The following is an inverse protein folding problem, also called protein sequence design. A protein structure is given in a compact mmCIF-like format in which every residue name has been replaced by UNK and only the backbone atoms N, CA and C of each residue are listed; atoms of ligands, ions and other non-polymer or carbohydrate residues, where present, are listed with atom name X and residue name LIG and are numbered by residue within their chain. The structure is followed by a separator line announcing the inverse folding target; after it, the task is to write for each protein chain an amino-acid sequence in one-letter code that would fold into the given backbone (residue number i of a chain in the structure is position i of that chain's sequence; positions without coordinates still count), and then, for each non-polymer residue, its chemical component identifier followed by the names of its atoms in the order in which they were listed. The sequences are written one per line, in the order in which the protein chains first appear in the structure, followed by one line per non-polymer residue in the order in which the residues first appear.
data_IF_830245570112
#
_entry.id   IF_830245570112
#
_cell.length_a   1.000
_cell.length_b   1.000
_cell.length_c   1.000
_cell.angle_alpha   90.00
_cell.angle_beta   90.00
_cell.angle_gamma   90.00
#
_symmetry.space_group_name_H-M   'P 1'
#
loop_
_entity.id
_entity.type
_entity.pdbx_description
1 polymer ?
#
# COMPACT_ATOMS: atom_id res chain seq x y z
N UNK A 1 5.83 -17.60 19.69
CA UNK A 1 6.54 -17.54 18.64
C UNK A 1 6.99 -16.31 18.33
N UNK A 2 7.88 -16.01 17.44
CA UNK A 2 8.76 -15.08 17.56
C UNK A 2 7.50 -13.69 16.47
N UNK A 3 8.33 -12.77 17.12
CA UNK A 3 8.03 -10.99 17.41
C UNK A 3 9.01 -10.61 16.10
N UNK A 4 8.30 -10.21 15.14
CA UNK A 4 8.36 -10.05 13.45
C UNK A 4 8.38 -8.51 13.17
N UNK A 5 9.78 -8.49 12.92
CA UNK A 5 10.31 -6.82 12.71
C UNK A 5 10.04 -5.98 11.53
N UNK A 6 8.96 -5.41 11.61
CA UNK A 6 7.83 -4.61 10.59
C UNK A 6 8.55 -3.29 10.23
N UNK A 7 9.68 -2.55 9.13
CA UNK A 7 9.76 -1.01 8.91
C UNK A 7 8.86 -0.79 8.01
N UNK A 8 8.43 0.39 8.29
CA UNK A 8 7.43 1.53 7.23
C UNK A 8 8.70 1.99 7.11
N UNK A 9 8.89 2.37 5.69
CA UNK A 9 9.45 3.54 4.73
C UNK A 9 8.82 4.86 4.60
N UNK A 10 9.37 5.40 5.14
CA UNK A 10 8.72 6.70 4.81
C UNK A 10 9.61 8.16 4.67
N UNK A 11 9.20 9.12 3.99
CA UNK A 11 10.08 9.83 3.47
C UNK A 11 8.92 11.45 3.44
N UNK A 12 9.69 12.80 3.13
CA UNK A 12 9.33 14.03 3.10
C UNK A 12 8.03 13.91 2.16
N UNK A 13 6.77 14.54 2.19
CA UNK A 13 5.55 14.24 0.83
C UNK A 13 5.48 12.85 0.89
N UNK A 14 5.35 11.81 1.96
CA UNK A 14 4.76 10.33 1.59
C UNK A 14 3.12 10.98 2.31
N UNK A 15 2.40 9.93 1.46
CA UNK A 15 1.27 9.48 1.83
C UNK A 15 0.69 9.07 2.94
N UNK A 16 0.27 9.79 4.24
CA UNK A 16 0.40 9.39 5.72
C UNK A 16 -0.71 8.16 5.66
N UNK A 17 -1.43 7.73 4.61
CA UNK A 17 -2.51 6.45 4.70
C UNK A 17 -1.68 5.66 4.38
N UNK A 18 -1.22 5.26 3.51
CA UNK A 18 0.36 4.52 3.13
C UNK A 18 1.14 3.73 4.24
N UNK A 19 1.22 4.46 5.38
CA UNK A 19 1.88 4.27 6.56
C UNK A 19 1.03 4.35 7.30
N UNK A 20 0.02 4.85 7.91
CA UNK A 20 -1.16 4.32 9.60
C UNK A 20 -1.55 3.62 8.87
N UNK A 21 -2.30 2.96 7.73
CA UNK A 21 -3.14 2.32 7.36
C UNK A 21 -2.43 0.28 7.83
N UNK A 22 -1.27 0.22 7.30
CA UNK A 22 -0.14 -1.03 7.13
C UNK A 22 -0.09 -0.93 8.44
N UNK A 23 0.95 0.23 9.61
CA UNK A 23 0.73 0.25 10.83
C UNK A 23 -0.62 -0.33 11.81
N UNK A 24 -1.46 0.41 11.74
CA UNK A 24 -2.72 0.17 12.35
C UNK A 24 -2.85 -1.40 12.02
N UNK A 25 -3.10 -1.83 10.55
CA UNK A 25 -3.33 -3.70 10.61
C UNK A 25 -2.46 -4.07 11.41
N UNK A 26 -1.09 -3.98 11.31
CA UNK A 26 0.15 -4.60 12.01
C UNK A 26 -0.22 -4.76 13.61
N UNK A 27 -0.51 -3.26 14.14
CA UNK A 27 -0.89 -2.78 15.60
C UNK A 27 -2.04 -4.07 16.00
N UNK A 28 -3.11 -3.75 15.45
CA UNK A 28 -4.70 -4.63 15.43
C UNK A 28 -4.01 -6.09 15.70
N UNK A 29 -3.40 -6.69 14.76
CA UNK A 29 -3.05 -7.78 14.83
C UNK A 29 -2.21 -8.28 16.67
N UNK A 30 -1.52 -7.60 16.96
CA UNK A 30 -1.15 -7.55 18.87
C UNK A 30 -1.75 -7.49 19.73
N UNK A 31 -3.06 -6.68 19.22
CA UNK A 31 -4.14 -6.56 20.11
C UNK A 31 -4.94 -7.75 19.84
N UNK A 32 -5.42 -7.88 18.86
CA UNK A 32 -6.08 -9.35 18.87
C UNK A 32 -5.35 -10.62 19.62
N UNK A 33 -3.71 -10.89 19.09
CA UNK A 33 -3.48 -11.77 19.90
C UNK A 33 -2.68 -11.82 21.16
N UNK A 34 -3.22 -10.52 21.98
CA UNK A 34 -2.84 -10.04 23.05
C UNK A 34 -1.35 -10.53 23.62
N UNK A 35 -0.28 -10.31 22.54
CA UNK A 35 1.03 -10.55 22.86
C UNK A 35 1.68 -9.15 21.53
N UNK A 36 2.92 -9.07 21.88
CA UNK A 36 3.68 -8.88 20.52
C UNK A 36 3.90 -9.73 19.22
N UNK A 37 3.43 -9.62 18.12
CA UNK A 37 3.27 -10.69 17.37
C UNK A 37 4.14 -9.43 15.55
N UNK A 38 4.19 -8.12 15.72
CA UNK A 38 4.63 -7.30 14.98
C UNK A 38 5.41 -6.54 16.24
N UNK A 39 6.57 -6.08 15.89
CA UNK A 39 7.34 -4.59 15.97
C UNK A 39 7.18 -3.48 15.06
N UNK A 40 6.52 -2.79 15.36
CA UNK A 40 6.46 -2.14 13.57
C UNK A 40 7.13 -0.35 14.18
N UNK A 41 8.00 -0.08 13.19
CA UNK A 41 8.81 1.43 13.36
C UNK A 41 8.47 1.69 11.98
N UNK A 42 8.36 2.91 12.39
CA UNK A 42 8.56 4.61 10.83
C UNK A 42 9.73 4.47 10.63
N UNK A 43 10.47 4.67 9.81
CA UNK A 43 12.16 4.65 9.36
C UNK A 43 11.57 5.85 8.36
N UNK A 44 13.18 6.39 8.67
CA UNK A 44 13.38 7.44 7.29
C UNK A 44 14.92 7.85 7.29
N UNK A 45 15.30 8.53 6.58
CA UNK A 45 16.75 8.63 6.14
C UNK A 45 17.58 9.78 7.51
N UNK A 46 16.43 10.51 7.93
CA UNK A 46 16.68 11.31 9.26
C UNK A 46 15.33 11.04 10.08
N UNK A 47 15.98 10.85 11.53
CA UNK A 47 14.98 10.90 12.09
C UNK A 47 14.14 12.27 12.97
N UNK A 48 13.17 12.14 13.70
CA UNK A 48 12.44 13.35 13.22
C UNK A 48 10.81 13.21 12.66
N UNK A 49 10.68 14.34 12.52
CA UNK A 49 9.25 14.91 11.85
C UNK A 49 9.20 14.88 10.80
N UNK A 50 8.52 13.93 9.86
CA UNK A 50 7.95 14.19 8.36
C UNK A 50 6.96 14.93 8.27
N UNK A 51 6.86 15.73 7.16
CA UNK A 51 5.36 16.38 6.98
C UNK A 51 4.82 15.38 5.83
N UNK A 52 3.57 14.70 6.03
CA UNK A 52 2.79 14.14 4.49
C UNK A 52 2.91 14.69 3.39
N UNK A 53 2.65 14.49 2.59
CA UNK A 53 1.40 15.57 1.31
C UNK A 53 0.10 16.03 1.61
N UNK A 54 -0.57 15.42 2.72
CA UNK A 54 -1.69 16.19 3.21
C UNK A 54 -1.62 17.31 4.02
N UNK A 55 0.00 17.61 4.60
CA UNK A 55 0.36 18.22 5.79
C UNK A 55 0.37 17.68 6.79
N UNK A 56 -0.51 16.76 7.18
CA UNK A 56 -0.30 15.56 8.71
C UNK A 56 1.12 15.43 8.49
N UNK A 57 1.59 15.84 10.12
CA UNK A 57 2.73 15.74 10.93
C UNK A 57 3.16 13.94 11.15
N UNK A 58 3.81 13.32 10.86
CA UNK A 58 4.20 12.03 11.38
C UNK A 58 5.91 11.65 12.09
N UNK A 59 5.83 11.35 12.70
CA UNK A 59 7.18 11.09 13.65
C UNK A 59 7.85 9.59 13.26
N UNK A 60 9.16 10.17 12.60
CA UNK A 60 9.92 8.76 12.11
C UNK A 60 11.22 8.42 12.19
N UNK A 61 11.45 7.12 13.30
CA UNK A 61 13.16 6.53 13.68
C UNK A 61 13.59 7.20 12.14
N UNK A 62 15.25 7.55 12.76
CA UNK A 62 16.06 7.04 11.83
C UNK A 62 16.63 5.39 11.08
N UNK A 63 17.21 5.49 10.16
CA UNK A 63 17.18 4.13 9.82
C UNK A 63 18.08 3.31 10.44
N UNK A 64 17.85 2.50 10.99
CA UNK A 64 18.47 1.60 12.05
C UNK A 64 19.60 0.75 11.32
N UNK A 65 21.00 0.56 11.84
CA UNK A 65 21.62 -0.25 11.84
C UNK A 65 21.53 -2.06 11.24
N UNK A 66 21.58 -2.47 10.24
CA UNK A 66 21.28 -3.69 9.71
C UNK A 66 22.31 -4.92 10.55
N UNK A 67 23.41 -4.88 10.65
CA UNK A 67 24.73 -5.82 11.43
C UNK A 67 23.93 -6.77 12.38
N UNK A 68 23.32 -6.31 13.24
CA UNK A 68 22.62 -7.37 14.00
C UNK A 68 21.71 -8.16 13.58
N UNK A 69 20.48 -7.89 12.85
CA UNK A 69 19.66 -8.74 12.10
C UNK A 69 18.78 -7.66 10.98
N UNK A 70 18.50 -7.97 10.18
CA UNK A 70 17.75 -7.94 9.06
C UNK A 70 16.55 -7.91 9.33
N UNK A 71 15.34 -7.04 8.91
CA UNK A 71 14.00 -6.63 9.18
C UNK A 71 13.22 -7.48 8.87
N UNK A 72 12.24 -8.49 9.36
CA UNK A 72 11.75 -9.55 8.77
C UNK A 72 10.47 -9.23 7.74
N UNK A 73 10.09 -7.55 7.94
CA UNK A 73 9.40 -7.02 6.67
C UNK A 73 9.36 -6.02 6.17
N UNK A 74 9.74 -5.17 5.21
CA UNK A 74 9.88 -3.53 5.00
C UNK A 74 9.06 -3.58 3.72
N UNK A 75 8.39 -2.61 4.46
CA UNK A 75 6.94 -1.78 3.46
C UNK A 75 7.88 -0.42 3.44
N UNK A 76 7.46 0.24 2.22
CA UNK A 76 7.77 1.07 1.25
C UNK A 76 6.36 1.71 1.09
N UNK A 77 6.54 2.84 1.94
CA UNK A 77 5.06 4.28 1.30
C UNK A 77 5.54 4.62 0.58
N UNK A 78 4.36 5.07 -0.30
CA UNK A 78 3.73 6.13 -1.32
C UNK A 78 3.69 7.21 -1.23
N UNK A 79 3.59 8.20 -2.15
CA UNK A 79 2.87 9.73 -1.59
C UNK A 79 4.29 10.37 -2.87
N UNK A 80 3.59 11.67 -3.30
CA UNK A 80 4.12 12.88 -3.92
C UNK A 80 5.89 12.96 -3.82
N UNK A 81 6.09 12.72 -2.72
CA UNK A 81 7.49 12.71 -2.61
C UNK A 81 8.48 11.58 -2.78
N UNK A 82 7.95 10.67 -3.41
CA UNK A 82 8.56 8.79 -3.92
C UNK A 82 10.09 9.82 -4.77
N UNK A 83 9.61 11.02 -5.59
CA UNK A 83 10.22 10.76 -6.56
C UNK A 83 12.26 11.80 -6.16
N UNK A 84 11.79 12.57 -5.60
CA UNK A 84 12.90 13.41 -4.41
C UNK A 84 13.19 12.05 -3.85
N UNK A 85 12.71 11.46 -3.02
CA UNK A 85 13.12 9.91 -1.78
C UNK A 85 13.88 9.15 -2.88
N UNK A 86 13.87 9.00 -4.27
CA UNK A 86 14.79 8.58 -4.86
C UNK A 86 16.07 8.95 -5.61
N UNK A 87 16.46 10.28 -5.14
CA UNK A 87 17.65 11.39 -4.82
C UNK A 87 18.43 10.91 -3.81
N UNK A 88 17.71 10.22 -2.34
CA UNK A 88 18.10 10.09 -1.30
C UNK A 88 19.47 8.76 -1.24
N UNK A 89 20.16 9.22 -1.93
CA UNK A 89 21.25 7.53 -1.47
C UNK A 89 21.69 7.05 -0.60
N UNK A 90 21.20 7.65 0.91
CA UNK A 90 21.40 7.55 2.32
C UNK A 90 20.42 6.03 2.42
N UNK A 91 19.14 6.88 1.81
CA UNK A 91 17.27 5.76 1.85
C UNK A 91 17.90 5.19 1.15
N UNK A 92 18.44 5.16 -0.48
CA UNK A 92 18.30 3.75 -1.40
C UNK A 92 19.16 3.05 -1.07
N UNK A 93 20.71 3.32 -0.70
CA UNK A 93 21.31 2.32 0.14
C UNK A 93 20.90 1.95 1.41
N UNK A 94 20.08 2.28 2.04
CA UNK A 94 19.96 1.51 3.36
C UNK A 94 18.82 0.43 2.60
N UNK A 95 17.82 0.75 1.61
CA UNK A 95 16.75 0.39 1.15
C UNK A 95 17.11 -0.71 0.01
N UNK A 96 18.03 -1.14 -0.51
CA UNK A 96 18.22 -2.05 -1.30
C UNK A 96 19.48 -3.10 -0.10
N UNK A 97 19.95 -2.58 0.93
CA UNK A 97 20.24 -3.83 1.93
C UNK A 97 19.32 -4.41 2.50
N UNK A 98 18.52 -3.49 3.43
CA UNK A 98 17.34 -4.41 4.06
C UNK A 98 16.50 -4.91 3.86
N UNK A 99 16.11 -4.49 2.57
CA UNK A 99 14.75 -5.05 1.17
C UNK A 99 15.44 -6.12 0.42
N UNK A 100 17.00 -6.55 0.15
CA UNK A 100 17.57 -7.69 -0.20
C UNK A 100 17.52 -8.82 0.47
N UNK A 101 17.88 -8.33 2.18
CA UNK A 101 17.90 -9.79 2.87
C UNK A 101 16.45 -9.43 3.75
N UNK A 102 15.19 -8.73 4.09
CA UNK A 102 13.55 -9.02 4.20
C UNK A 102 13.36 -10.02 3.76
N UNK A 103 12.65 -10.78 4.68
CA UNK A 103 11.88 -11.46 4.94
C UNK A 103 10.72 -11.50 3.82
N UNK A 104 10.05 -10.31 3.19
CA UNK A 104 9.64 -10.05 2.81
C UNK A 104 9.42 -8.56 2.16
N UNK A 105 9.52 -8.06 1.20
CA UNK A 105 9.18 -6.66 0.98
C UNK A 105 7.93 -6.34 0.45
N UNK A 106 7.54 -5.27 0.67
CA UNK A 106 5.91 -4.96 0.27
C UNK A 106 6.08 -3.43 -0.31
N UNK A 107 5.21 -3.09 -0.85
CA UNK A 107 5.11 -1.40 -1.28
C UNK A 107 3.79 -1.48 -1.33
N UNK A 108 3.63 0.45 -1.23
CA UNK A 108 2.29 0.52 -1.19
C UNK A 108 2.62 2.18 -1.70
N UNK A 109 1.57 1.84 -3.29
CA UNK A 109 1.40 2.82 -3.82
C UNK A 109 2.47 3.40 -4.93
N UNK A 110 3.02 4.81 -5.00
CA UNK A 110 4.37 4.87 -5.27
C UNK A 110 5.49 4.67 -4.87
N UNK A 111 5.57 3.85 -3.75
CA UNK A 111 6.40 3.70 -2.77
C UNK A 111 7.14 2.37 -3.57
N UNK A 112 6.53 1.66 -4.92
CA UNK A 112 7.19 0.53 -5.51
C UNK A 112 8.00 1.27 -6.66
N UNK A 113 7.65 2.41 -6.96
CA UNK A 113 9.60 3.49 -7.65
C UNK A 113 11.05 3.20 -6.82
N UNK A 114 10.54 3.59 -5.47
CA UNK A 114 11.55 3.47 -4.49
C UNK A 114 12.28 2.20 -4.38
N UNK A 115 11.04 1.59 -4.24
CA UNK A 115 11.77 -0.47 -4.37
C UNK A 115 12.14 -0.59 -5.64
N UNK A 116 11.90 0.14 -6.50
CA UNK A 116 12.28 -0.41 -8.70
C UNK A 116 13.96 0.54 -8.42
N UNK A 117 13.80 1.62 -8.13
CA UNK A 117 15.28 2.33 -7.99
C UNK A 117 16.63 1.51 -6.89
N UNK A 118 16.02 1.15 -6.06
CA UNK A 118 16.64 0.27 -5.13
C UNK A 118 17.24 -0.90 -5.59
N UNK A 119 16.50 -1.42 -6.76
CA UNK A 119 16.81 -2.89 -7.97
C UNK A 119 16.57 -4.04 -7.63
N UNK A 120 15.20 -3.25 -6.45
CA UNK A 120 14.64 -4.60 -5.43
C UNK A 120 13.48 -5.41 -6.45
N UNK A 121 13.21 -5.23 -7.45
CA UNK A 121 11.43 -5.33 -8.00
C UNK A 121 12.39 -5.82 -9.70
N UNK A 122 13.40 -5.93 -9.98
CA UNK A 122 14.12 -6.56 -11.38
C UNK A 122 13.59 -7.69 -11.96
N UNK A 123 12.61 -7.94 -12.47
CA UNK A 123 11.72 -8.92 -13.31
C UNK A 123 10.82 -9.57 -12.46
N UNK A 124 10.34 -8.57 -11.57
CA UNK A 124 8.84 -9.19 -10.59
C UNK A 124 7.89 -8.81 -10.93
N UNK A 125 6.84 -9.53 -10.78
CA UNK A 125 5.23 -8.56 -11.33
C UNK A 125 4.85 -8.19 -9.94
N UNK A 126 4.54 -7.13 -10.61
CA UNK A 126 3.86 -5.30 -8.98
C UNK A 126 3.22 -4.75 -9.70
N UNK A 127 1.99 -4.35 -9.04
CA UNK A 127 1.40 -3.50 -9.16
C UNK A 127 1.94 -2.10 -8.55
N UNK A 128 0.89 -1.22 -8.84
CA UNK A 128 1.38 0.19 -7.97
C UNK A 128 0.03 0.91 -7.99
N UNK A 129 -0.30 2.18 -7.66
CA UNK A 129 -1.54 3.60 -8.10
C UNK A 129 -1.47 3.24 -9.53
N UNK A 130 -2.66 3.23 -10.08
CA UNK A 130 -2.75 2.79 -11.60
C UNK A 130 -2.58 4.06 -12.34
N UNK A 131 -3.02 5.70 -11.49
CA UNK A 131 -2.00 6.65 -12.32
C UNK A 131 -1.02 6.85 -12.43
N UNK A 132 0.09 5.92 -11.84
CA UNK A 132 1.47 5.94 -11.68
C UNK A 132 1.91 4.87 -12.63
N UNK A 133 1.23 3.91 -12.99
CA UNK A 133 1.46 2.53 -13.70
C UNK A 133 2.25 2.27 -14.79
N UNK A 134 1.77 3.45 -15.80
CA UNK A 134 2.35 3.86 -16.91
C UNK A 134 3.82 4.47 -16.97
N UNK A 135 3.86 4.87 -15.73
CA UNK A 135 5.24 5.85 -15.37
C UNK A 135 6.16 4.85 -15.06
N UNK A 136 5.73 4.37 -13.92
CA UNK A 136 6.82 3.33 -13.63
C UNK A 136 7.19 1.86 -15.01
N UNK A 137 6.67 1.71 -15.72
CA UNK A 137 6.58 0.60 -16.73
C UNK A 137 7.74 1.28 -17.16
N UNK A 138 7.33 2.39 -18.11
CA UNK A 138 8.83 3.55 -18.93
C UNK A 138 9.63 3.88 -18.19
N UNK A 139 9.88 3.89 -16.88
CA UNK A 139 10.66 4.77 -16.02
C UNK A 139 12.24 3.20 -15.56
N UNK A 140 11.19 1.67 -15.26
CA UNK A 140 12.10 0.73 -14.97
C UNK A 140 11.46 -0.18 -15.67
N UNK A 141 12.07 -0.41 -17.10
CA UNK A 141 11.74 -1.60 -17.88
C UNK A 141 11.71 -3.01 -17.47
N UNK A 142 12.21 -3.12 -16.83
CA UNK A 142 12.79 -4.62 -16.01
C UNK A 142 11.84 -5.15 -15.18
N UNK A 143 10.91 -4.24 -14.26
CA UNK A 143 9.57 -4.63 -13.27
C UNK A 143 8.53 -4.76 -14.68
N UNK A 144 7.89 -5.76 -14.23
CA UNK A 144 6.74 -6.12 -14.63
C UNK A 144 5.30 -5.55 -14.38
N UNK A 145 5.10 -4.13 -14.86
CA UNK A 145 3.92 -3.70 -14.05
C UNK A 145 2.74 -4.08 -14.63
N UNK A 146 2.09 -4.62 -13.75
CA UNK A 146 0.29 -4.79 -13.91
C UNK A 146 -0.75 -4.03 -12.50
N UNK A 147 -1.16 -3.06 -13.83
CA UNK A 147 -1.96 -1.71 -12.77
C UNK A 147 -3.11 -2.57 -12.07
N UNK A 148 -4.12 -3.76 -12.30
CA UNK A 148 -5.18 -3.88 -12.36
C UNK A 148 -5.52 -4.60 -10.92
N UNK A 149 -4.85 -5.46 -10.77
CA UNK A 149 -5.10 -6.14 -8.71
C UNK A 149 -4.84 -4.83 -7.83
N UNK A 150 -5.74 -4.86 -7.10
CA UNK A 150 -5.38 -3.80 -5.43
C UNK A 150 -4.26 -4.28 -4.75
N UNK A 151 -4.11 -5.51 -4.58
CA UNK A 151 -2.40 -6.04 -4.10
C UNK A 151 -2.41 -7.84 -4.91
N UNK A 152 -0.56 -7.81 -5.14
CA UNK A 152 -0.49 -8.87 -5.47
C UNK A 152 0.90 -9.50 -4.59
N UNK A 153 0.83 -10.59 -4.79
CA UNK A 153 2.35 -10.94 -4.83
C UNK A 153 3.12 -12.18 -5.78
N UNK A 154 4.18 -12.01 -5.56
CA UNK A 154 5.26 -12.58 -6.37
C UNK A 154 6.22 -12.89 -5.42
N UNK A 155 6.62 -14.38 -5.26
CA UNK A 155 7.62 -14.77 -4.28
C UNK A 155 7.50 -14.05 -3.06
N UNK A 156 8.64 -13.13 -2.47
CA UNK A 156 9.00 -12.60 -1.46
C UNK A 156 8.07 -11.04 -1.64
N UNK A 157 8.07 -10.66 -2.72
CA UNK A 157 7.69 -9.53 -2.90
C UNK A 157 6.02 -8.96 -3.02
N UNK A 158 5.70 -8.35 -2.04
CA UNK A 158 3.84 -8.07 -2.20
C UNK A 158 3.52 -6.84 -2.47
N UNK A 159 2.76 -5.96 -3.27
CA UNK A 159 2.64 -5.09 -3.61
C UNK A 159 1.21 -4.51 -3.51
N UNK A 160 1.02 -3.59 -3.24
CA UNK A 160 -0.54 -2.70 -3.95
C UNK A 160 -0.22 -1.15 -4.04
N UNK A 161 -1.77 -1.25 -4.70
CA UNK A 161 -2.19 -0.27 -5.54
C UNK A 161 -2.12 1.08 -4.54
N UNK A 162 -1.98 1.40 -3.67
CA UNK A 162 -2.32 2.15 -2.63
C UNK A 162 -3.28 2.79 -1.88
N UNK A 163 -3.14 3.94 -0.79
CA UNK A 163 -4.00 4.75 -0.22
C UNK A 163 -4.69 3.28 0.72
N UNK A 164 -6.16 2.96 0.80
CA UNK A 164 -6.52 1.79 1.36
C UNK A 164 -6.11 0.36 0.87
N UNK A 165 -5.34 0.26 -0.42
CA UNK A 165 -4.88 -1.00 -0.61
C UNK A 165 -4.19 -1.47 0.45
N UNK A 166 -3.14 -0.84 0.86
CA UNK A 166 -1.90 -1.29 1.87
C UNK A 166 -2.87 -2.08 2.72
N UNK A 167 -3.80 -1.80 3.80
CA UNK A 167 -4.23 -2.04 4.31
C UNK A 167 -4.91 -3.51 3.82
N UNK A 168 -5.73 -3.78 2.68
CA UNK A 168 -5.93 -5.03 2.48
C UNK A 168 -4.33 -5.97 2.14
N UNK A 169 -3.15 -5.48 1.79
CA UNK A 169 -2.21 -6.20 1.99
C UNK A 169 -1.78 -6.44 3.46
N UNK A 170 -1.66 -5.65 3.93
CA UNK A 170 -1.61 -6.05 5.39
C UNK A 170 -2.23 -7.19 6.14
N UNK A 171 -3.65 -6.90 5.50
CA UNK A 171 -4.60 -7.99 6.51
C UNK A 171 -4.18 -9.32 5.56
N UNK A 172 -3.62 -9.09 4.24
CA UNK A 172 -3.42 -10.80 3.70
C UNK A 172 -2.25 -11.26 4.62
N UNK A 173 -1.12 -10.31 4.81
CA UNK A 173 -0.06 -10.60 5.58
C UNK A 173 -0.26 -11.30 7.00
N UNK A 174 -1.23 -10.52 7.59
CA UNK A 174 -1.54 -10.97 8.74
C UNK A 174 -2.03 -12.01 8.88
N UNK A 175 -3.42 -12.58 7.19
CA UNK A 175 -3.85 -13.53 7.55
C UNK A 175 -2.59 -14.85 6.98
N UNK A 176 -1.27 -14.70 6.63
CA UNK A 176 -0.84 -15.44 5.71
C UNK A 176 -0.02 -16.15 7.56
N UNK A 177 0.44 -15.43 8.47
CA UNK A 177 0.81 -15.03 9.66
C UNK A 177 0.68 -15.54 10.94
N UNK A 178 -0.81 -15.70 11.10
CA UNK A 178 -1.63 -15.96 12.23
C UNK A 178 -3.01 -16.30 11.77
N UNK A 179 -3.18 -16.58 11.06
CA UNK A 179 -4.54 -17.00 10.13
C UNK A 179 -5.94 -15.90 9.92
N UNK A 180 -6.79 -16.65 9.02
CA UNK A 180 -7.67 -15.71 8.32
C UNK A 180 -8.73 -14.94 9.66
N UNK A 181 -9.04 -16.22 10.85
CA UNK A 181 -10.05 -15.39 12.12
C UNK A 181 -9.12 -14.08 12.77
N UNK A 182 -7.59 -13.75 12.65
CA UNK A 182 -6.98 -12.88 13.41
C UNK A 182 -6.99 -11.68 11.95
N UNK A 183 -6.83 -12.08 11.41
CA UNK A 183 -7.21 -10.90 10.25
C UNK A 183 -8.34 -10.06 9.84
N UNK A 184 -9.52 -11.06 9.81
CA UNK A 184 -10.98 -11.37 10.07
C UNK A 184 -11.11 -10.11 11.45
N UNK A 185 -10.68 -10.17 12.49
CA UNK A 185 -10.74 -9.62 13.96
C UNK A 185 -10.28 -8.58 13.39
N UNK A 186 -9.26 -8.47 13.20
CA UNK A 186 -8.11 -6.71 12.48
C UNK A 186 -9.16 -5.90 11.84
N UNK A 187 -9.87 -6.56 10.52
CA UNK A 187 -10.45 -6.19 9.83
C UNK A 187 -11.85 -5.40 10.50
N UNK A 188 -12.68 -6.17 11.16
CA UNK A 188 -13.45 -6.03 12.07
C UNK A 188 -13.77 -4.59 12.69
N UNK A 189 -12.19 -4.39 14.12
CA UNK A 189 -11.88 -3.46 14.56
C UNK A 189 -11.62 -2.35 13.52
N UNK A 190 -11.24 -2.41 12.42
CA UNK A 190 -11.16 -0.89 11.17
C UNK A 190 -12.26 -0.56 10.91
N UNK A 191 -13.43 -1.70 11.18
CA UNK A 191 -14.65 -1.63 10.73
C UNK A 191 -15.05 -1.23 8.97
N UNK A 192 -14.14 -2.39 8.81
CA UNK A 192 -13.59 -3.06 6.90
C UNK A 192 -15.17 -3.57 6.93
N UNK A 193 -15.53 -3.26 6.05
CA UNK A 193 -17.16 -4.28 5.31
C UNK A 193 -16.58 -4.85 4.64
N UNK A 194 -15.49 -5.20 3.85
CA UNK A 194 -15.13 -6.17 3.16
C UNK A 194 -13.65 -6.23 2.66
N UNK A 195 -13.01 -6.84 3.39
CA UNK A 195 -11.38 -7.22 2.87
C UNK A 195 -11.35 -6.94 1.29
N UNK A 196 -10.72 -6.74 0.78
CA UNK A 196 -10.70 -6.66 -1.07
C UNK A 196 -9.74 -8.22 -1.52
N UNK A 197 -9.88 -8.75 -1.83
CA UNK A 197 -9.10 -9.96 -2.56
C UNK A 197 -8.36 -9.66 -3.05
N UNK A 198 -6.63 -9.63 -3.24
CA UNK A 198 -5.67 -9.13 -4.56
C UNK A 198 -5.89 -8.86 -5.98
N UNK A 199 -7.02 -9.89 -6.13
CA UNK A 199 -7.47 -9.81 -7.88
C UNK A 199 -8.72 -8.64 -8.16
N UNK A 200 -8.74 -8.54 -6.85
CA UNK A 200 -10.01 -7.08 -7.29
C UNK A 200 -9.30 -5.83 -7.89
N UNK A 201 -9.88 -5.61 -9.13
CA UNK A 201 -9.37 -4.62 -9.40
C UNK A 201 -9.47 -2.88 -8.92
N UNK A 202 -8.02 -2.19 -9.23
CA UNK A 202 -8.10 -0.97 -8.40
C UNK A 202 -9.44 -0.11 -8.82
N UNK A 203 -10.07 -0.32 -9.69
CA UNK A 203 -11.24 -0.16 -10.49
C UNK A 203 -12.49 -0.82 -10.62
N UNK A 204 -13.46 -0.73 -10.13
CA UNK A 204 -14.96 -0.61 -11.02
C UNK A 204 -15.72 0.67 -10.92
N UNK A 205 -16.62 0.42 -12.65
CA UNK A 205 -16.37 1.88 -13.40
C UNK A 205 -17.31 2.93 -12.61
N UNK A 206 -18.25 3.14 -11.46
CA UNK A 206 -18.79 3.94 -11.83
C UNK A 206 -18.53 5.35 -11.07
N UNK A 207 -17.66 5.32 -10.00
CA UNK A 207 -16.93 6.48 -9.37
C UNK A 207 -16.00 7.31 -10.21
N UNK A 208 -15.61 6.88 -11.22
CA UNK A 208 -14.84 8.25 -12.41
C UNK A 208 -15.22 8.10 -13.63
N UNK A 209 -16.21 7.80 -14.27
CA UNK A 209 -17.15 8.55 -15.09
C UNK A 209 -17.21 9.48 -15.25
N UNK A 210 -16.62 10.63 -16.40
CA UNK A 210 -16.95 11.95 -16.68
C UNK A 210 -18.58 11.93 -16.58
N UNK A 211 -19.32 12.67 -15.46
CA UNK A 211 -20.56 12.64 -14.58
C UNK A 211 -20.81 13.39 -16.08
N UNK A 212 -21.88 13.08 -16.81
CA UNK A 212 -22.21 13.98 -17.87
C UNK A 212 -22.46 15.81 -17.54
N UNK A 213 -22.08 16.11 -17.91
CA UNK A 213 -22.24 17.61 -18.31
C UNK A 213 -24.23 18.25 -18.03
N UNK A 214 -24.76 17.29 -19.26
CA UNK A 214 -25.90 17.58 -19.49
C UNK A 214 -27.30 16.89 -18.39
N UNK A 215 -27.60 17.53 -17.65
CA UNK A 215 -28.47 17.52 -16.54
C UNK A 215 -29.33 16.25 -16.72
N UNK A 216 -29.74 15.55 -18.40
CA UNK A 216 -31.15 14.92 -18.12
C UNK A 216 -30.44 13.78 -17.94
N UNK A 217 -29.08 13.44 -18.62
CA UNK A 217 -27.82 12.02 -18.24
C UNK A 217 -26.97 12.31 -16.94
N UNK A 218 -27.52 13.42 -16.14
CA UNK A 218 -26.85 12.85 -15.08
C UNK A 218 -27.60 12.79 -14.07
N UNK A 219 -28.70 13.18 -14.53
CA UNK A 219 -30.21 12.86 -13.29
C UNK A 219 -30.41 10.61 -13.35
N UNK A 220 -29.97 10.26 -14.68
CA UNK A 220 -30.19 9.03 -15.13
C UNK A 220 -29.05 8.38 -15.14
N UNK A 221 -27.92 8.90 -14.36
CA UNK A 221 -26.44 7.83 -14.00
C UNK A 221 -26.74 8.06 -12.03
N UNK A 222 -27.42 9.08 -11.57
CA UNK A 222 -27.25 9.03 -10.19
C UNK A 222 -28.57 8.24 -9.83
N UNK A 223 -29.71 7.53 -10.46
CA UNK A 223 -30.04 7.01 -10.95
C UNK A 223 -29.83 5.45 -10.37
N UNK A 224 -28.81 4.96 -11.04
CA UNK A 224 -28.45 4.29 -11.85
C UNK A 224 -27.67 3.64 -10.90
N UNK A 225 -26.90 4.48 -10.08
CA UNK A 225 -26.28 4.17 -8.95
C UNK A 225 -26.72 4.13 -7.60
N UNK A 226 -27.87 4.85 -7.53
CA UNK A 226 -28.94 5.04 -6.35
C UNK A 226 -29.44 3.37 -6.67
N UNK A 227 -29.69 2.44 -7.29
CA UNK A 227 -29.84 1.61 -7.42
C UNK A 227 -29.99 0.29 -8.48
N UNK A 228 -28.58 0.21 -8.76
CA UNK A 228 -27.97 -0.62 -9.65
C UNK A 228 -28.76 -1.74 -10.20
N UNK A 229 -29.89 -2.18 -9.46
CA UNK A 229 -30.90 -3.60 -9.40
C UNK A 229 -32.16 -2.78 -10.07
N UNK A 230 -32.24 -1.66 -9.99
CA UNK A 230 -33.66 -1.25 -10.86
C UNK A 230 -33.32 -0.95 -12.32
N UNK A 231 -35.42 -1.29 -12.73
CA UNK A 231 -35.34 -1.16 -14.13
C UNK A 231 -35.08 0.17 -14.64
N UNK A 232 -34.01 0.21 -15.71
CA UNK A 232 -33.27 1.94 -16.00
C UNK A 232 -33.79 1.92 -17.53
N UNK A 233 -34.68 1.18 -18.13
CA UNK A 233 -35.06 1.36 -19.26
C UNK A 233 -35.14 2.77 -20.19
N UNK A 234 -35.33 3.18 -20.95
CA UNK A 234 -35.67 4.58 -21.15
C UNK A 234 -37.28 4.73 -20.82
N UNK A 235 -38.04 3.92 -21.29
CA UNK A 235 -39.22 4.12 -20.60
C UNK A 235 -39.54 3.97 -19.62
N UNK A 236 -39.23 4.13 -18.93
CA UNK A 236 -38.63 3.85 -16.99
C UNK A 236 -38.19 5.29 -16.30
N UNK A 237 -37.18 5.47 -17.25
CA UNK A 237 -35.94 6.73 -17.13
C UNK A 237 -37.20 8.04 -17.03
#
# INVERSE_FOLDING_TARGET
MRTRTAMIVAFPGVQALDVTGPYEVLAGANSCLRREAYDVTVVASSPGTLRSESGLELVARGLPDLTAQPPDLVIVAGGSGVHDATDDEILLSWLRDAGSRAERLATVCSGTFLAASAGLLDRRRVTTHWARADRLAREHPEVRVDADPVYLRDGNVWSSAGVTAGIDLCLALVSEDHGPDVAQTVARWLVMFLHRPGWQSQFRAPVWVERAGDDAIRSVQERVDADPSGDHRIAVL
#
